data_IF_657678555155
#
_entry.id   IF_657678555155
#
_cell.length_a   1.000
_cell.length_b   1.000
_cell.length_c   1.000
_cell.angle_alpha   90.00
_cell.angle_beta   90.00
_cell.angle_gamma   90.00
#
_symmetry.space_group_name_H-M   'P 1'
#
loop_
_entity.id
_entity.type
_entity.pdbx_description
1 polymer ?
#
# COMPACT_ATOMS: atom_id res chain seq x y z
N UNK A 1 -4.49 59.96 -16.89
CA UNK A 1 -3.51 59.79 -16.21
C UNK A 1 -4.04 60.08 -14.77
N UNK A 2 -4.44 59.12 -13.72
CA UNK A 2 -4.33 57.79 -13.84
C UNK A 2 -5.45 57.15 -13.30
N UNK A 3 -6.08 55.65 -13.85
CA UNK A 3 -6.55 55.17 -14.03
C UNK A 3 -5.25 54.27 -12.58
N UNK A 4 -6.56 53.92 -11.58
CA UNK A 4 -5.53 52.53 -10.68
C UNK A 4 -6.82 52.37 -9.41
N UNK A 5 -7.98 51.59 -10.10
CA UNK A 5 -8.72 50.47 -9.06
C UNK A 5 -8.95 50.63 -7.70
N UNK A 6 -9.95 51.03 -7.45
CA UNK A 6 -10.88 50.77 -6.31
C UNK A 6 -10.65 48.89 -6.05
N UNK A 7 -10.23 48.44 -4.86
CA UNK A 7 -9.91 47.36 -4.37
C UNK A 7 -11.37 46.50 -4.28
N UNK A 8 -11.34 45.44 -5.33
CA UNK A 8 -12.27 44.47 -5.28
C UNK A 8 -11.88 43.51 -4.02
N UNK A 9 -12.86 43.59 -3.72
CA UNK A 9 -13.13 42.69 -2.12
C UNK A 9 -13.15 41.22 -2.63
N UNK A 10 -12.00 40.65 -2.81
CA UNK A 10 -11.71 39.16 -2.87
C UNK A 10 -12.29 38.90 -1.41
N UNK A 11 -13.00 38.54 -0.78
CA UNK A 11 -13.34 37.68 -0.01
C UNK A 11 -12.38 36.19 0.30
N UNK A 12 -11.42 36.29 0.75
CA UNK A 12 -10.20 35.43 0.60
C UNK A 12 -10.70 35.24 2.46
N UNK A 13 -11.45 33.70 2.51
CA UNK A 13 -11.58 32.64 3.50
C UNK A 13 -10.12 32.51 3.49
N UNK A 14 -9.15 33.11 4.61
CA UNK A 14 -8.26 33.35 5.24
C UNK A 14 -8.49 31.97 6.38
N UNK A 15 -8.40 30.89 5.60
CA UNK A 15 -8.61 29.54 6.80
C UNK A 15 -6.85 29.98 7.35
N UNK A 16 -7.25 30.02 8.69
CA UNK A 16 -5.78 30.14 9.67
C UNK A 16 -5.62 29.24 9.85
N UNK A 17 -4.41 29.16 9.25
CA UNK A 17 -3.80 27.20 9.59
C UNK A 17 -2.95 27.31 10.75
N UNK A 18 -2.80 26.12 11.32
CA UNK A 18 -2.28 25.97 12.91
C UNK A 18 -1.33 24.87 13.06
N UNK A 19 -0.32 24.89 13.28
CA UNK A 19 0.53 24.13 14.18
C UNK A 19 -0.61 22.98 15.00
N UNK A 20 -0.36 21.62 15.27
CA UNK A 20 -1.01 21.20 16.20
C UNK A 20 -2.48 20.63 15.38
N UNK A 21 -2.78 20.80 14.19
CA UNK A 21 -4.15 20.58 13.70
C UNK A 21 -4.10 19.86 12.86
N UNK A 22 -4.88 19.15 12.43
CA UNK A 22 -5.35 17.69 11.05
C UNK A 22 -5.87 18.37 10.40
N UNK A 23 -5.40 18.57 8.84
CA UNK A 23 -5.68 18.49 7.62
C UNK A 23 -6.17 17.60 6.64
N UNK A 24 -7.06 17.74 5.54
CA UNK A 24 -7.00 16.62 4.75
C UNK A 24 -7.23 17.42 2.92
N UNK A 25 -6.21 16.65 2.51
CA UNK A 25 -6.11 17.00 1.26
C UNK A 25 -7.62 17.05 0.54
N UNK A 26 -7.54 18.30 -0.31
CA UNK A 26 -9.15 18.11 -0.81
C UNK A 26 -8.44 18.18 -2.52
N UNK A 27 -7.21 18.54 -3.27
CA UNK A 27 -6.87 18.12 -4.35
C UNK A 27 -6.99 17.16 -4.72
N UNK A 28 -7.28 16.68 -5.67
CA UNK A 28 -6.42 14.74 -6.44
C UNK A 28 -5.17 14.12 -6.18
N UNK A 29 -4.54 15.63 -5.87
CA UNK A 29 -2.89 15.07 -5.94
C UNK A 29 -2.52 16.73 -5.55
N UNK A 30 -1.40 16.93 -4.42
CA UNK A 30 -0.53 17.78 -3.93
C UNK A 30 0.99 17.57 -3.79
N UNK A 31 1.95 18.44 -4.33
CA UNK A 31 3.23 17.80 -4.53
C UNK A 31 4.21 18.21 -2.81
N UNK A 32 4.53 16.84 -2.60
CA UNK A 32 5.30 17.34 -1.10
C UNK A 32 6.73 18.36 -1.54
N UNK A 33 7.26 18.86 -0.76
CA UNK A 33 8.04 19.31 -1.10
C UNK A 33 9.16 19.63 0.25
N UNK A 34 10.60 19.21 -0.33
CA UNK A 34 11.94 19.30 1.14
C UNK A 34 11.85 20.44 2.23
N UNK A 35 10.97 21.46 1.64
CA UNK A 35 11.11 22.66 2.03
C UNK A 35 9.82 23.33 2.06
N UNK A 36 9.39 24.96 2.69
CA UNK A 36 8.53 25.84 2.62
C UNK A 36 8.39 26.49 1.55
N UNK A 37 7.84 25.79 0.41
CA UNK A 37 8.37 26.82 -0.80
C UNK A 37 7.99 26.06 -2.11
N UNK A 38 7.82 26.47 -3.39
CA UNK A 38 7.66 25.95 -4.75
C UNK A 38 9.08 25.49 -5.31
N UNK A 39 10.53 26.50 -4.12
CA UNK A 39 11.50 26.49 -5.58
C UNK A 39 12.20 25.16 -5.09
N UNK A 40 11.52 24.57 -3.61
CA UNK A 40 12.21 23.24 -2.73
C UNK A 40 11.87 21.90 -3.67
N UNK A 41 12.97 20.98 -3.67
CA UNK A 41 12.76 19.94 -4.37
C UNK A 41 11.80 19.22 -3.88
N UNK A 42 11.29 18.49 -4.97
CA UNK A 42 10.54 17.49 -4.90
C UNK A 42 10.34 16.12 -4.49
N UNK A 43 9.95 15.75 -3.24
CA UNK A 43 10.27 14.44 -2.27
C UNK A 43 8.55 13.48 -2.18
N UNK A 44 7.60 13.80 -3.24
CA UNK A 44 6.74 12.45 -2.98
C UNK A 44 5.42 13.81 -3.73
N UNK A 45 4.08 13.16 -2.84
CA UNK A 45 3.26 14.04 -2.98
C UNK A 45 1.98 13.02 -1.96
N UNK A 46 0.89 14.32 -1.60
CA UNK A 46 -0.10 13.68 -1.06
C UNK A 46 -1.38 13.55 -1.68
N UNK A 47 -1.62 12.21 -1.71
CA UNK A 47 -3.21 12.01 -2.71
C UNK A 47 -4.38 12.46 -1.92
N UNK A 48 -5.60 12.72 -2.50
CA UNK A 48 -6.94 13.48 -2.45
C UNK A 48 -7.34 12.68 -1.05
N UNK A 49 -7.78 13.26 -0.09
CA UNK A 49 -8.56 12.60 1.22
C UNK A 49 -7.62 11.95 2.43
N UNK A 50 -6.56 11.99 1.91
CA UNK A 50 -5.23 11.90 3.03
C UNK A 50 -5.25 12.69 4.10
N UNK A 51 -5.11 12.26 5.11
CA UNK A 51 -4.82 13.82 6.62
C UNK A 51 -3.98 13.23 6.79
N UNK A 52 -3.34 14.67 7.48
CA UNK A 52 -2.26 14.95 7.60
C UNK A 52 -2.34 16.13 9.16
N UNK A 53 -0.87 15.57 10.08
CA UNK A 53 -0.84 16.26 11.17
C UNK A 53 -0.25 17.45 10.86
N UNK A 54 -1.14 18.56 10.93
CA UNK A 54 0.22 19.93 10.50
C UNK A 54 1.31 19.69 11.80
N UNK A 55 2.38 20.20 11.52
CA UNK A 55 3.49 20.54 12.89
C UNK A 55 3.71 22.28 12.55
N UNK A 56 3.74 22.38 11.58
CA UNK A 56 4.43 24.15 11.66
C UNK A 56 3.51 24.40 10.36
N UNK A 57 3.48 26.01 9.71
CA UNK A 57 2.98 26.41 9.16
C UNK A 57 3.96 27.59 8.78
N UNK A 58 4.30 27.67 7.78
CA UNK A 58 5.28 29.20 7.16
C UNK A 58 5.25 29.60 5.54
N UNK A 59 4.76 30.08 5.16
CA UNK A 59 4.89 30.83 4.19
C UNK A 59 4.03 30.26 3.44
N UNK A 60 2.52 30.29 3.16
CA UNK A 60 1.75 29.14 2.70
C UNK A 60 1.97 27.59 2.38
N UNK A 61 3.01 26.89 3.48
CA UNK A 61 2.99 25.68 3.30
C UNK A 61 2.83 24.79 4.69
N UNK A 62 2.40 24.09 4.65
CA UNK A 62 2.55 23.21 5.75
C UNK A 62 3.17 22.37 5.91
N UNK A 63 3.74 21.87 6.97
CA UNK A 63 4.94 20.62 7.33
C UNK A 63 4.46 19.99 8.43
N UNK A 64 4.46 18.44 7.70
CA UNK A 64 4.35 16.82 8.46
C UNK A 64 5.35 16.35 8.45
N UNK A 65 5.14 14.90 8.99
CA UNK A 65 6.34 13.97 8.88
C UNK A 65 7.10 13.80 7.54
N UNK A 66 6.77 13.90 6.44
CA UNK A 66 7.56 13.67 5.54
C UNK A 66 8.01 14.86 4.19
N UNK A 67 7.31 15.91 4.73
CA UNK A 67 7.78 17.15 4.57
C UNK A 67 6.70 18.47 4.05
N UNK A 68 6.73 18.86 3.32
CA UNK A 68 6.02 20.18 3.25
C UNK A 68 5.26 20.05 1.82
N UNK A 69 3.80 20.72 2.20
CA UNK A 69 2.46 20.85 1.26
C UNK A 69 1.87 22.11 0.64
N UNK A 70 1.44 22.62 0.04
CA UNK A 70 1.01 23.79 -0.43
C UNK A 70 -0.45 24.03 0.63
N UNK A 71 -0.45 24.86 1.51
CA UNK A 71 -1.64 24.92 2.09
C UNK A 71 -2.99 24.54 1.93
N UNK A 72 -3.04 25.63 0.52
CA UNK A 72 -4.21 25.86 -0.17
C UNK A 72 -5.20 24.92 -1.02
N UNK A 73 -4.11 23.58 -1.26
CA UNK A 73 -4.27 22.20 -1.22
C UNK A 73 -5.31 21.37 -0.50
N UNK A 74 -5.14 21.67 1.01
CA UNK A 74 -5.71 21.39 2.33
C UNK A 74 -6.99 22.02 2.27
N UNK A 75 -7.81 20.91 3.63
CA UNK A 75 -8.64 21.66 4.52
C UNK A 75 -9.12 20.92 6.19
N UNK A 76 -8.51 22.27 6.40
CA UNK A 76 -8.61 22.35 8.28
C UNK A 76 -9.71 20.90 8.49
N UNK A 77 -9.68 20.37 9.33
CA UNK A 77 -10.47 19.25 9.53
C UNK A 77 -11.20 20.03 11.27
N UNK A 78 -12.35 20.34 11.58
CA UNK A 78 -13.07 20.38 12.48
C UNK A 78 -13.68 20.05 13.55
N UNK A 79 -13.26 18.30 13.14
CA UNK A 79 -14.48 17.59 14.41
C UNK A 79 -14.43 18.01 15.75
N UNK A 80 -15.72 17.62 15.89
CA UNK A 80 -15.68 17.61 17.62
C UNK A 80 -16.19 16.60 18.72
N UNK A 81 -16.38 15.48 17.46
CA UNK A 81 -16.94 14.17 17.83
C UNK A 81 -15.78 13.23 18.17
N UNK A 82 -15.58 12.75 19.06
CA UNK A 82 -15.04 11.95 19.70
C UNK A 82 -15.45 10.25 19.15
N UNK A 83 -14.51 9.52 18.68
CA UNK A 83 -14.80 8.59 17.81
C UNK A 83 -13.78 7.70 18.08
N UNK A 84 -12.82 7.40 19.10
CA UNK A 84 -12.01 6.33 19.47
C UNK A 84 -11.52 6.55 21.17
N UNK A 85 -10.78 5.73 21.57
CA UNK A 85 -10.45 5.83 22.64
C UNK A 85 -8.59 5.19 23.05
N UNK A 86 -8.08 5.43 23.66
CA UNK A 86 -6.69 4.17 24.02
C UNK A 86 -7.37 3.29 24.75
N UNK A 87 -6.57 2.26 24.38
CA UNK A 87 -6.88 0.97 24.81
C UNK A 87 -5.56 -0.10 25.30
N UNK A 88 -4.48 0.95 25.76
CA UNK A 88 -2.87 0.89 26.38
C UNK A 88 -2.92 1.58 28.00
N UNK A 89 -2.12 1.13 28.78
CA UNK A 89 -2.25 2.10 30.17
C UNK A 89 -1.83 3.09 29.77
N UNK A 90 -0.48 3.41 28.73
CA UNK A 90 -0.34 4.67 28.37
C UNK A 90 -0.67 4.40 26.94
N UNK A 91 -0.29 5.51 26.12
CA UNK A 91 -0.03 5.57 24.48
C UNK A 91 0.77 7.19 24.11
N UNK A 92 1.88 6.73 23.39
CA UNK A 92 2.35 7.68 23.52
C UNK A 92 1.75 8.58 21.64
N UNK A 93 1.69 9.94 22.06
CA UNK A 93 1.26 10.25 20.34
C UNK A 93 2.68 11.18 20.17
N UNK A 94 2.61 11.46 18.97
CA UNK A 94 3.88 11.76 17.99
C UNK A 94 3.78 12.77 16.98
N UNK A 95 4.78 12.97 16.58
CA UNK A 95 4.65 14.12 15.24
C UNK A 95 4.87 13.76 13.83
N UNK A 96 5.11 12.16 13.79
CA UNK A 96 5.18 11.62 12.90
C UNK A 96 4.62 10.06 12.84
N UNK A 97 4.46 9.14 12.19
CA UNK A 97 3.66 7.83 12.59
C UNK A 97 5.54 6.66 12.93
N UNK A 98 5.90 6.93 13.95
CA UNK A 98 6.92 5.98 14.19
C UNK A 98 7.22 6.76 15.63
N UNK A 99 7.78 5.54 16.04
CA UNK A 99 8.78 5.48 17.67
C UNK A 99 9.70 6.56 17.53
N UNK A 100 10.15 7.03 16.47
CA UNK A 100 11.52 7.43 16.39
C UNK A 100 11.08 9.17 16.06
N UNK A 101 9.61 9.44 15.82
CA UNK A 101 9.46 10.93 16.17
C UNK A 101 8.81 11.21 17.58
N UNK A 102 9.06 12.39 17.82
CA UNK A 102 9.29 13.54 19.24
C UNK A 102 7.69 12.78 19.18
N UNK A 103 7.84 12.59 20.43
CA UNK A 103 6.44 12.43 21.44
C UNK A 103 5.96 13.87 21.97
N UNK A 104 5.00 14.13 21.81
CA UNK A 104 3.97 15.30 22.16
C UNK A 104 3.10 15.18 22.78
N UNK A 105 2.52 14.03 23.40
CA UNK A 105 1.74 13.56 24.41
C UNK A 105 1.54 12.12 24.97
N UNK A 106 1.25 12.17 26.10
CA UNK A 106 1.59 10.53 26.71
C UNK A 106 0.15 10.44 27.08
N UNK A 107 -0.83 9.48 26.42
CA UNK A 107 -2.62 9.69 26.90
C UNK A 107 -2.82 8.25 27.50
N UNK A 108 -3.61 8.29 28.39
CA UNK A 108 -3.47 7.27 29.59
C UNK A 108 -4.75 6.19 29.15
N UNK A 109 -5.19 4.75 29.24
CA UNK A 109 -6.53 4.41 29.01
C UNK A 109 -7.23 5.28 29.09
N UNK A 110 -8.80 4.36 28.23
CA UNK A 110 -9.42 5.23 28.35
C UNK A 110 -10.29 6.79 27.78
N UNK A 111 -8.90 7.45 27.48
CA UNK A 111 -8.87 9.01 26.96
C UNK A 111 -9.29 9.15 25.92
N UNK A 112 -10.63 9.94 25.46
CA UNK A 112 -11.27 10.03 23.81
C UNK A 112 -10.36 10.61 23.15
N UNK A 113 -10.69 10.41 21.86
CA UNK A 113 -10.04 11.34 20.88
C UNK A 113 -10.48 11.36 19.30
N UNK A 114 -10.37 11.97 18.56
CA UNK A 114 -10.27 12.43 17.31
C UNK A 114 -9.78 11.83 16.67
N UNK A 115 -10.34 10.54 15.73
CA UNK A 115 -9.47 9.74 14.57
C UNK A 115 -10.24 10.40 13.06
N UNK A 116 -8.76 10.46 12.55
CA UNK A 116 -9.61 10.92 11.04
C UNK A 116 -9.30 10.32 10.21
N UNK A 117 -8.22 9.39 10.29
CA UNK A 117 -7.42 8.22 9.01
C UNK A 117 -6.53 7.51 9.90
N UNK A 118 -6.33 6.76 8.82
CA UNK A 118 -4.74 6.75 8.75
C UNK A 118 -3.51 6.86 7.95
N UNK A 119 -2.44 6.77 8.10
CA UNK A 119 -1.31 7.79 7.50
C UNK A 119 -1.16 6.95 6.10
N UNK A 120 -0.43 7.73 5.08
CA UNK A 120 -0.49 6.91 4.22
C UNK A 120 0.87 6.87 3.63
N UNK A 121 1.76 6.65 4.57
CA UNK A 121 3.14 5.88 4.46
C UNK A 121 3.45 4.97 5.80
N UNK A 122 2.39 5.01 6.61
CA UNK A 122 2.69 4.06 7.86
C UNK A 122 1.08 3.58 8.35
N UNK A 123 0.11 2.71 7.51
CA UNK A 123 -0.93 2.29 7.76
C UNK A 123 -1.97 1.89 9.26
N UNK A 124 -0.29 1.86 9.68
CA UNK A 124 -0.57 1.20 11.85
C UNK A 124 -0.82 2.21 12.40
N UNK A 125 -0.48 3.56 11.84
CA UNK A 125 -0.28 4.53 12.75
C UNK A 125 -1.68 5.25 12.50
N UNK A 126 -2.15 6.37 13.33
CA UNK A 126 -3.85 7.07 13.30
C UNK A 126 -3.23 8.46 12.97
N UNK A 127 -4.22 9.30 12.49
CA UNK A 127 -4.17 10.77 12.08
C UNK A 127 -4.84 11.30 13.27
N UNK A 128 -4.59 11.48 14.49
CA UNK A 128 -5.70 11.98 15.42
C UNK A 128 -5.79 13.62 15.97
N UNK A 129 -6.49 14.34 16.54
CA UNK A 129 -6.32 15.72 17.20
C UNK A 129 -5.24 15.92 17.86
N UNK A 130 -4.25 14.67 18.42
CA UNK A 130 -3.63 14.83 19.08
C UNK A 130 -2.14 14.52 18.54
N UNK A 131 -2.28 14.30 17.22
CA UNK A 131 -1.14 13.75 16.72
C UNK A 131 -1.04 12.01 16.14
N UNK A 132 -0.37 11.51 15.87
CA UNK A 132 -0.20 9.89 15.19
C UNK A 132 0.08 9.26 16.35
N UNK A 133 -0.61 7.66 16.26
CA UNK A 133 -0.23 7.32 17.32
C UNK A 133 -0.55 5.76 16.97
N UNK A 134 -0.16 4.28 17.43
CA UNK A 134 -0.30 3.32 16.89
C UNK A 134 -1.92 3.30 17.17
N UNK A 135 -2.17 2.37 16.18
CA UNK A 135 -3.92 2.10 16.03
C UNK A 135 -3.83 1.06 16.62
N UNK A 136 -3.05 0.10 16.89
CA UNK A 136 -3.17 -0.94 18.16
C UNK A 136 -3.78 -0.64 19.29
N UNK A 137 -3.49 0.30 19.97
CA UNK A 137 -3.39 0.88 20.82
C UNK A 137 -4.92 2.11 21.12
N UNK A 138 -5.63 2.34 19.51
CA UNK A 138 -6.60 2.58 19.92
C UNK A 138 -8.07 1.74 19.45
N UNK A 139 -9.38 2.30 20.15
CA UNK A 139 -10.83 1.57 20.05
C UNK A 139 -11.52 2.63 19.82
N UNK A 140 -12.70 1.60 18.81
CA UNK A 140 -13.54 2.65 18.41
C UNK A 140 -14.71 2.64 19.52
N UNK A 141 -15.38 3.69 20.04
CA UNK A 141 -16.14 4.17 21.01
C UNK A 141 -17.65 3.15 20.19
N UNK A 142 -18.17 2.69 20.92
CA UNK A 142 -19.39 1.81 20.69
C UNK A 142 -20.10 3.00 20.52
N UNK A 143 -21.39 3.19 19.55
CA UNK A 143 -22.63 3.96 20.19
C UNK A 143 -23.51 2.98 20.99
N UNK A 144 -23.90 3.56 21.86
CA UNK A 144 -25.15 2.95 22.36
C UNK A 144 -26.24 3.46 22.41
N UNK A 145 -26.61 2.43 20.98
CA UNK A 145 -28.43 2.56 20.67
C UNK A 145 -29.06 1.65 21.62
N UNK A 146 -29.51 2.25 22.18
CA UNK A 146 -30.17 1.38 23.29
C UNK A 146 -31.67 0.96 22.38
N UNK A 147 -31.83 -0.44 22.33
CA UNK A 147 -32.82 -0.82 21.63
C UNK A 147 -33.48 -1.82 22.91
N UNK A 148 -34.52 -1.25 23.08
CA UNK A 148 -35.42 -2.20 23.80
C UNK A 148 -36.30 -3.62 23.62
N UNK A 149 -35.88 -4.18 23.84
CA UNK A 149 -36.91 -5.72 23.44
C UNK A 149 -38.12 -5.49 23.57
N UNK A 150 -38.64 -6.03 22.32
CA UNK A 150 -39.90 -7.23 22.48
C UNK A 150 -40.64 -7.13 20.67
N UNK A 151 -40.99 -7.93 20.68
CA UNK A 151 -41.39 -8.61 19.41
C UNK A 151 -40.86 -9.36 18.08
N UNK A 152 -41.60 -10.38 17.92
CA UNK A 152 -40.68 -11.10 16.95
C UNK A 152 -41.41 -10.76 15.38
N UNK A 153 -40.67 -10.02 14.75
CA UNK A 153 -41.08 -9.84 13.15
C UNK A 153 -40.07 -10.17 12.43
N UNK A 154 -39.57 -10.88 11.39
CA UNK A 154 -38.69 -11.02 10.62
C UNK A 154 -37.97 -9.98 10.03
N UNK A 155 -37.25 -9.68 10.47
CA UNK A 155 -36.16 -8.56 10.38
C UNK A 155 -35.08 -9.71 9.34
N UNK A 156 -35.26 -9.10 7.76
CA UNK A 156 -34.03 -9.03 6.77
C UNK A 156 -33.13 -8.56 7.40
N UNK A 157 -31.93 -9.44 7.82
CA UNK A 157 -30.53 -8.73 7.92
C UNK A 157 -30.22 -7.68 7.33
N UNK A 158 -29.81 -6.44 7.67
CA UNK A 158 -28.77 -5.63 6.66
C UNK A 158 -27.71 -6.27 6.17
N UNK A 159 -27.86 -6.55 4.56
CA UNK A 159 -26.64 -7.06 4.18
C UNK A 159 -25.50 -6.87 4.42
N UNK A 160 -25.01 -7.23 5.32
CA UNK A 160 -23.39 -7.19 5.52
C UNK A 160 -22.40 -6.12 4.15
N UNK A 161 -22.13 -5.41 4.69
CA UNK A 161 -21.50 -4.85 3.24
C UNK A 161 -20.72 -5.32 2.48
N UNK A 162 -20.89 -6.28 1.95
CA UNK A 162 -19.79 -6.80 1.31
C UNK A 162 -18.39 -6.32 0.90
N UNK A 163 -17.92 -6.14 1.59
CA UNK A 163 -16.29 -5.61 1.32
C UNK A 163 -16.09 -6.15 0.05
N UNK A 164 -15.71 -5.41 -1.31
CA UNK A 164 -16.20 -6.24 -2.61
C UNK A 164 -14.50 -6.46 -2.61
N UNK A 165 -14.21 -7.74 -2.21
CA UNK A 165 -12.84 -8.32 -1.90
C UNK A 165 -12.59 -8.63 -4.03
N UNK A 166 -11.69 -7.95 -4.68
CA UNK A 166 -12.04 -8.35 -6.33
C UNK A 166 -10.84 -9.22 -6.26
N UNK A 167 -11.14 -10.04 -7.16
CA UNK A 167 -10.15 -11.23 -7.54
C UNK A 167 -9.97 -11.52 -8.77
N UNK A 168 -7.88 -11.19 -8.29
CA UNK A 168 -7.08 -11.41 -9.41
C UNK A 168 -6.63 -12.97 -9.49
N UNK A 169 -5.82 -12.94 -10.66
CA UNK A 169 -4.69 -14.46 -10.79
C UNK A 169 -3.59 -13.82 -11.33
N UNK A 170 -2.77 -14.82 -11.12
CA UNK A 170 -1.26 -14.72 -11.18
C UNK A 170 -1.14 -15.53 -12.36
N UNK A 171 -0.53 -15.20 -13.31
CA UNK A 171 0.11 -16.41 -14.19
C UNK A 171 1.63 -16.07 -14.55
N UNK A 172 2.05 -17.27 -15.23
CA UNK A 172 3.70 -17.50 -16.12
C UNK A 172 3.37 -18.25 -17.22
N UNK A 173 4.60 -18.51 -17.60
CA UNK A 173 4.94 -19.70 -18.60
C UNK A 173 3.86 -20.81 -18.36
N UNK A 174 4.01 -21.44 -17.19
CA UNK A 174 3.21 -22.29 -16.97
C UNK A 174 1.52 -22.15 -17.06
N UNK A 175 1.15 -21.22 -17.54
CA UNK A 175 -0.17 -21.06 -17.88
C UNK A 175 -1.00 -21.11 -19.24
N UNK A 176 -1.76 -21.82 -19.57
CA UNK A 176 -2.11 -21.84 -20.87
C UNK A 176 -3.60 -21.44 -21.36
N UNK A 177 -3.31 -20.29 -21.68
CA UNK A 177 -4.40 -19.57 -21.94
C UNK A 177 -5.61 -18.89 -22.84
N UNK A 178 -6.26 -20.18 -23.07
CA UNK A 178 -6.87 -20.39 -24.67
C UNK A 178 -7.75 -19.42 -24.90
N UNK A 179 -8.65 -18.34 -24.46
CA UNK A 179 -9.05 -17.46 -24.82
C UNK A 179 -9.20 -16.04 -23.36
N UNK A 180 -8.20 -15.18 -23.75
CA UNK A 180 -7.68 -13.71 -22.95
C UNK A 180 -9.00 -13.51 -23.04
N UNK A 181 -10.15 -13.12 -24.02
CA UNK A 181 -11.77 -12.23 -23.32
C UNK A 181 -11.92 -13.32 -22.22
N UNK A 182 -12.24 -14.44 -22.37
CA UNK A 182 -13.33 -15.21 -21.48
C UNK A 182 -12.37 -14.92 -20.45
N UNK A 183 -11.14 -15.04 -20.18
CA UNK A 183 -10.46 -14.67 -18.95
C UNK A 183 -10.57 -13.31 -18.37
N UNK A 184 -10.17 -12.25 -19.18
CA UNK A 184 -10.60 -10.97 -18.09
C UNK A 184 -11.94 -10.71 -18.08
N UNK A 185 -12.69 -11.46 -18.54
CA UNK A 185 -14.19 -11.17 -17.99
C UNK A 185 -14.18 -11.99 -16.89
N UNK A 186 -13.68 -12.88 -16.28
CA UNK A 186 -13.98 -13.81 -15.59
C UNK A 186 -13.37 -13.30 -14.05
N UNK A 187 -12.34 -12.27 -14.60
CA UNK A 187 -11.15 -11.52 -12.85
C UNK A 187 -11.62 -10.03 -13.03
N UNK A 188 -11.03 -9.21 -12.28
CA UNK A 188 -10.79 -7.94 -11.65
C UNK A 188 -9.37 -7.61 -11.83
N UNK A 189 -8.41 -8.68 -12.28
CA UNK A 189 -7.09 -8.02 -13.06
C UNK A 189 -6.09 -9.48 -12.83
N UNK A 190 -4.83 -9.38 -13.67
CA UNK A 190 -3.93 -10.25 -13.78
C UNK A 190 -2.63 -9.60 -13.23
N UNK A 191 -1.63 -10.80 -12.36
CA UNK A 191 -0.54 -9.81 -12.17
C UNK A 191 0.64 -11.49 -13.13
N UNK A 192 1.38 -10.66 -13.82
CA UNK A 192 2.06 -11.58 -14.94
C UNK A 192 3.52 -11.63 -14.51
N UNK A 193 4.15 -13.28 -14.68
CA UNK A 193 5.28 -13.17 -14.20
C UNK A 193 5.98 -12.49 -15.43
N UNK A 194 6.95 -11.15 -15.09
CA UNK A 194 7.86 -11.25 -16.33
C UNK A 194 9.16 -11.29 -16.42
N UNK A 195 9.86 -12.18 -15.03
CA UNK A 195 11.51 -12.69 -15.77
C UNK A 195 11.60 -13.30 -14.48
N UNK A 196 12.46 -13.80 -13.65
CA UNK A 196 13.08 -14.34 -12.73
C UNK A 196 14.90 -14.22 -12.68
N UNK A 197 15.01 -14.38 -11.53
CA UNK A 197 17.15 -14.44 -11.43
C UNK A 197 17.02 -16.18 -11.18
N UNK A 198 18.09 -16.44 -11.60
CA UNK A 198 18.07 -18.44 -12.00
C UNK A 198 18.69 -18.61 -10.59
N UNK A 199 18.32 -19.63 -9.81
CA UNK A 199 18.88 -20.24 -9.08
C UNK A 199 20.29 -20.82 -8.70
N UNK A 200 20.67 -21.13 -10.11
CA UNK A 200 22.30 -21.40 -9.99
C UNK A 200 22.89 -20.31 -9.91
N UNK A 201 24.44 -20.70 -9.91
CA UNK A 201 25.49 -20.15 -9.29
C UNK A 201 25.68 -18.30 -9.87
N UNK A 202 25.61 -18.54 -11.32
CA UNK A 202 25.34 -17.59 -12.08
C UNK A 202 24.53 -16.45 -12.00
N UNK A 203 22.88 -16.74 -11.65
CA UNK A 203 22.05 -16.06 -10.82
C UNK A 203 21.28 -14.84 -12.20
N UNK A 204 21.45 -16.02 -13.37
CA UNK A 204 21.10 -14.97 -14.96
C UNK A 204 19.77 -14.56 -14.52
N UNK A 205 19.51 -12.63 -15.23
CA UNK A 205 18.13 -12.48 -15.03
C UNK A 205 17.95 -12.74 -16.25
N UNK A 206 16.71 -13.57 -16.40
CA UNK A 206 15.43 -14.28 -17.34
C UNK A 206 14.41 -13.38 -17.57
N UNK A 207 13.95 -13.57 -18.74
CA UNK A 207 12.60 -13.00 -19.01
C UNK A 207 11.17 -14.64 -19.57
N UNK A 208 10.31 -13.94 -18.79
CA UNK A 208 9.58 -15.49 -18.70
C UNK A 208 9.23 -15.34 -20.14
N UNK A 209 9.13 -16.59 -21.05
CA UNK A 209 8.80 -16.78 -22.10
C UNK A 209 7.31 -16.22 -22.74
N UNK A 210 6.37 -16.23 -21.55
CA UNK A 210 5.03 -16.01 -22.04
C UNK A 210 4.84 -14.85 -21.77
N UNK A 211 5.80 -13.42 -21.02
CA UNK A 211 5.24 -12.59 -20.42
C UNK A 211 4.30 -11.63 -21.42
N UNK A 212 5.20 -11.60 -22.77
CA UNK A 212 4.88 -10.23 -24.43
C UNK A 212 3.23 -11.11 -25.00
N UNK A 213 3.14 -12.62 -24.73
CA UNK A 213 1.92 -13.31 -25.01
C UNK A 213 0.66 -13.34 -24.35
N UNK A 214 0.90 -13.18 -23.03
CA UNK A 214 0.33 -12.71 -21.62
C UNK A 214 -0.17 -11.37 -21.53
N UNK A 215 1.07 -10.10 -21.69
CA UNK A 215 0.75 -8.83 -21.89
C UNK A 215 -0.37 -8.36 -22.75
N UNK A 216 -0.32 -8.71 -24.63
CA UNK A 216 -0.57 -8.61 -25.28
C UNK A 216 -1.94 -9.35 -25.22
N UNK A 217 -2.42 -10.47 -24.75
CA UNK A 217 -3.73 -11.02 -24.46
C UNK A 217 -4.27 -10.35 -23.69
N UNK A 218 -4.33 -9.57 -22.81
CA UNK A 218 -5.08 -9.08 -22.25
C UNK A 218 -4.95 -7.44 -21.50
N UNK A 219 -3.90 -6.88 -22.54
CA UNK A 219 -3.76 -5.67 -22.84
C UNK A 219 -5.11 -4.68 -23.05
N UNK A 220 -5.67 -4.00 -22.39
CA UNK A 220 -6.99 -2.84 -22.48
C UNK A 220 -8.14 -3.84 -21.94
N UNK A 221 -8.35 -5.51 -22.00
CA UNK A 221 -9.18 -5.50 -20.91
C UNK A 221 -9.27 -6.07 -20.12
N UNK A 222 -8.46 -6.12 -19.16
CA UNK A 222 -8.17 -5.62 -17.44
C UNK A 222 -7.33 -5.41 -17.01
N UNK A 223 -7.33 -5.40 -15.82
CA UNK A 223 -6.02 -4.50 -15.13
C UNK A 223 -4.79 -5.46 -14.89
N UNK A 224 -3.70 -4.70 -15.43
CA UNK A 224 -2.44 -5.77 -15.62
C UNK A 224 -1.16 -5.13 -14.55
N UNK A 225 -1.02 -6.00 -13.98
CA UNK A 225 0.27 -5.96 -12.85
C UNK A 225 1.58 -6.90 -13.14
N UNK A 226 2.90 -7.43 -12.55
CA UNK A 226 3.89 -7.61 -12.69
C UNK A 226 4.36 -8.56 -11.54
N UNK A 227 4.82 -9.79 -11.47
CA UNK A 227 5.84 -10.08 -10.55
C UNK A 227 7.27 -10.95 -10.71
N UNK A 228 8.62 -10.34 -10.33
CA UNK A 228 9.62 -10.90 -10.83
C UNK A 228 9.72 -11.99 -9.56
N UNK A 229 10.08 -13.15 -9.93
CA UNK A 229 10.61 -13.94 -9.00
C UNK A 229 12.31 -14.03 -8.58
N UNK A 230 12.35 -13.98 -6.95
CA UNK A 230 14.01 -13.83 -7.09
C UNK A 230 14.88 -14.67 -6.59
N UNK A 231 16.25 -14.58 -6.85
CA UNK A 231 17.38 -15.13 -6.38
C UNK A 231 18.35 -14.72 -5.91
N UNK A 232 18.23 -13.23 -5.84
CA UNK A 232 18.83 -12.10 -5.49
C UNK A 232 19.56 -12.65 -3.80
N UNK A 233 21.08 -12.62 -3.74
CA UNK A 233 21.93 -13.05 -2.90
C UNK A 233 22.42 -11.53 -1.89
N UNK A 234 22.38 -10.70 -2.64
CA UNK A 234 22.88 -9.08 -2.50
C UNK A 234 21.69 -7.94 -2.55
N UNK A 235 21.81 -7.11 -1.98
CA UNK A 235 21.44 -5.58 -2.34
C UNK A 235 21.52 -5.37 -3.77
N UNK A 236 22.79 -5.29 -4.64
CA UNK A 236 23.33 -4.97 -5.59
C UNK A 236 22.11 -5.60 -6.69
N UNK A 237 22.15 -7.15 -6.68
CA UNK A 237 21.38 -7.77 -7.41
C UNK A 237 20.02 -7.68 -7.10
N UNK A 238 19.43 -7.33 -6.35
CA UNK A 238 17.93 -6.72 -6.12
C UNK A 238 17.59 -5.68 -6.65
N UNK A 239 18.51 -4.61 -6.69
CA UNK A 239 18.47 -3.30 -7.31
C UNK A 239 18.71 -3.84 -9.00
N UNK A 240 19.59 -4.55 -9.45
CA UNK A 240 19.46 -5.18 -10.74
C UNK A 240 18.66 -5.87 -11.28
N UNK A 241 17.71 -6.36 -10.35
CA UNK A 241 16.27 -7.78 -10.70
C UNK A 241 15.40 -5.80 -11.08
N UNK A 242 14.99 -5.07 -9.96
CA UNK A 242 14.77 -3.94 -9.73
C UNK A 242 14.66 -3.14 -11.77
N UNK A 243 15.56 -2.59 -11.73
CA UNK A 243 16.03 -2.23 -12.93
C UNK A 243 15.86 -3.31 -14.45
N UNK A 244 15.91 -4.18 -14.50
CA UNK A 244 15.75 -5.09 -15.03
C UNK A 244 14.43 -4.91 -15.57
N UNK A 245 13.55 -5.22 -14.90
CA UNK A 245 11.93 -4.97 -14.36
C UNK A 245 11.59 -3.91 -15.14
N UNK A 246 11.62 -2.67 -14.67
CA UNK A 246 11.12 -1.52 -14.86
C UNK A 246 11.59 -0.96 -16.64
N UNK A 247 13.00 -1.15 -16.55
CA UNK A 247 13.84 -0.47 -17.91
C UNK A 247 13.39 -1.08 -18.77
N UNK A 248 13.41 -2.50 -18.88
CA UNK A 248 13.27 -3.57 -19.71
C UNK A 248 12.42 -4.42 -19.94
N UNK A 249 11.43 -5.23 -18.75
CA UNK A 249 11.08 -6.31 -19.06
C UNK A 249 9.31 -5.18 -19.45
N UNK A 250 9.14 -4.12 -18.61
CA UNK A 250 7.97 -4.07 -18.77
C UNK A 250 7.54 -1.64 -19.53
N UNK A 251 8.62 -2.09 -19.74
CA UNK A 251 8.79 -0.28 -20.25
C UNK A 251 8.29 -0.16 -21.36
N UNK A 252 7.11 0.72 -21.37
CA UNK A 252 6.08 1.17 -22.35
C UNK A 252 4.96 0.27 -22.05
N UNK A 253 4.94 -0.65 -21.44
CA UNK A 253 3.57 -1.74 -21.12
C UNK A 253 2.88 -0.91 -19.32
N UNK A 254 1.44 -1.31 -20.14
CA UNK A 254 0.31 -1.48 -19.08
C UNK A 254 1.13 -1.85 -17.73
N UNK A 255 1.05 -1.10 -16.75
CA UNK A 255 0.96 -1.80 -15.41
C UNK A 255 -0.14 -0.64 -14.50
N UNK A 256 -1.18 -1.43 -13.58
CA UNK A 256 -1.78 -0.88 -12.68
C UNK A 256 -2.00 -1.47 -11.28
N UNK A 257 -0.67 -2.49 -10.94
CA UNK A 257 -0.73 -2.84 -9.78
C UNK A 257 1.10 -2.27 -9.87
N UNK A 258 0.96 -2.60 -7.94
CA UNK A 258 2.74 -2.71 -7.05
C UNK A 258 3.56 -3.96 -8.29
N UNK A 259 4.53 -3.34 -8.39
CA UNK A 259 5.79 -4.74 -9.28
C UNK A 259 6.26 -5.18 -7.73
N UNK A 260 5.99 -6.70 -7.71
CA UNK A 260 5.68 -7.36 -6.81
C UNK A 260 7.52 -8.25 -6.70
N UNK A 261 8.25 -8.34 -5.70
CA UNK A 261 9.18 -9.29 -5.85
C UNK A 261 8.77 -10.16 -4.89
N UNK A 262 8.61 -11.47 -5.81
CA UNK A 262 8.47 -12.33 -4.93
C UNK A 262 9.47 -13.29 -4.55
N UNK A 263 9.35 -13.62 -2.93
CA UNK A 263 10.31 -14.91 -2.58
C UNK A 263 9.65 -15.62 -2.28
N UNK A 264 10.50 -17.04 -2.26
CA UNK A 264 10.16 -18.14 -2.04
C UNK A 264 10.84 -19.44 -2.23
N UNK A 265 11.17 -20.27 -1.68
CA UNK A 265 12.13 -21.54 -2.18
C UNK A 265 11.88 -21.59 -3.68
N UNK A 266 13.33 -21.56 -3.64
CA UNK A 266 13.68 -21.60 -5.56
C UNK A 266 12.97 -22.57 -6.30
N UNK A 267 12.46 -24.14 -5.49
CA UNK A 267 12.11 -25.18 -6.01
C UNK A 267 13.15 -26.14 -7.30
N UNK A 268 14.58 -25.61 -6.95
CA UNK A 268 15.53 -26.66 -6.89
C UNK A 268 16.22 -27.75 -6.48
N UNK A 269 16.28 -28.77 -7.32
CA UNK A 269 16.78 -29.99 -6.58
C UNK A 269 17.64 -30.14 -4.68
N UNK A 270 16.90 -30.35 -4.03
CA UNK A 270 17.69 -30.21 -2.81
C UNK A 270 17.08 -28.86 -2.09
N UNK A 271 16.42 -27.94 -2.43
CA UNK A 271 16.62 -26.38 -1.88
C UNK A 271 17.97 -26.00 -1.88
N UNK A 272 18.60 -26.28 -3.52
CA UNK A 272 20.02 -25.43 -3.37
C UNK A 272 20.14 -24.58 -4.18
N UNK A 273 19.26 -23.78 -4.49
CA UNK A 273 18.62 -22.29 -4.81
C UNK A 273 19.76 -21.99 -3.82
N UNK A 274 20.51 -20.60 -4.92
CA UNK A 274 21.55 -19.53 -4.46
C UNK A 274 21.00 -18.73 -2.94
N UNK A 275 20.04 -18.34 -3.49
CA UNK A 275 19.13 -17.55 -2.02
C UNK A 275 18.08 -18.59 -1.02
N UNK A 276 18.00 -19.63 -1.66
CA UNK A 276 17.15 -20.59 -0.39
C UNK A 276 17.81 -20.26 0.59
N UNK A 277 18.84 -20.98 1.52
CA UNK A 277 19.78 -20.61 2.82
C UNK A 277 19.97 -19.04 2.82
N UNK A 278 19.14 -17.78 2.52
CA UNK A 278 19.60 -16.52 3.08
C UNK A 278 19.49 -16.62 4.32
N UNK A 279 20.13 -15.67 5.03
CA UNK A 279 19.62 -15.23 6.55
C UNK A 279 18.50 -14.33 6.33
N UNK A 280 17.15 -13.84 6.78
CA UNK A 280 16.50 -13.24 6.95
C UNK A 280 17.09 -11.83 7.02
N UNK A 281 17.89 -11.34 7.85
CA UNK A 281 18.15 -10.07 7.65
C UNK A 281 18.93 -9.78 5.72
N UNK A 282 19.63 -10.64 5.40
CA UNK A 282 19.78 -10.52 4.04
C UNK A 282 19.08 -10.67 3.01
N UNK A 283 18.27 -11.41 3.20
CA UNK A 283 16.70 -11.45 2.76
C UNK A 283 15.84 -10.00 2.44
N UNK A 284 16.46 -9.94 3.66
CA UNK A 284 15.10 -8.39 3.71
C UNK A 284 15.58 -7.82 3.23
N UNK A 285 17.07 -7.33 4.04
CA UNK A 285 18.02 -6.44 2.60
C UNK A 285 17.43 -6.37 1.13
N UNK A 286 17.62 -7.56 0.35
CA UNK A 286 17.41 -7.72 -0.81
C UNK A 286 16.21 -6.93 -1.37
N UNK A 287 15.02 -7.62 -0.27
CA UNK A 287 13.49 -7.19 -0.82
C UNK A 287 13.19 -5.90 -0.48
N UNK A 288 14.09 -4.77 0.43
CA UNK A 288 13.84 -3.38 0.38
C UNK A 288 14.20 -2.83 -0.72
N UNK A 289 15.40 -3.47 -1.11
CA UNK A 289 16.09 -2.80 -2.13
C UNK A 289 15.65 -2.65 -3.12
N UNK A 290 15.01 -3.92 -3.63
CA UNK A 290 14.20 -3.81 -4.93
C UNK A 290 13.34 -2.54 -4.82
N UNK A 291 12.57 -3.19 -3.54
CA UNK A 291 10.72 -1.81 -3.50
C UNK A 291 11.63 -0.10 -3.73
N UNK A 292 12.73 -0.20 -3.06
CA UNK A 292 13.17 1.26 -2.81
C UNK A 292 13.68 1.73 -4.27
N UNK A 293 14.32 0.52 -5.30
CA UNK A 293 14.60 1.30 -6.55
C UNK A 293 13.34 0.66 -7.60
N UNK A 294 11.99 0.22 -7.23
CA UNK A 294 11.27 0.37 -8.13
C UNK A 294 10.39 1.64 -7.72
N UNK A 295 10.32 2.04 -6.77
CA UNK A 295 9.73 3.05 -6.18
C UNK A 295 10.51 4.24 -6.68
N UNK A 296 11.83 4.25 -7.14
CA UNK A 296 12.82 5.45 -7.34
C UNK A 296 12.72 5.36 -8.57
N UNK A 297 12.68 4.41 -9.34
CA UNK A 297 12.21 4.51 -10.62
C UNK A 297 10.64 4.83 -11.41
N UNK A 298 9.79 5.43 -10.06
CA UNK A 298 8.12 5.63 -10.64
C UNK A 298 7.12 5.09 -10.71
N UNK A 299 7.51 3.70 -9.71
CA UNK A 299 6.37 2.61 -10.03
C UNK A 299 6.02 2.92 -8.28
N UNK A 300 5.20 1.70 -8.06
CA UNK A 300 4.29 1.41 -7.26
C UNK A 300 5.23 0.06 -7.10
N UNK A 301 5.57 -0.20 -5.29
CA UNK A 301 6.23 -1.40 -5.18
C UNK A 301 5.82 -2.84 -4.07
N UNK A 302 5.57 -3.86 -4.69
CA UNK A 302 5.25 -4.99 -3.09
C UNK A 302 6.22 -5.99 -2.86
N UNK A 303 6.31 -6.98 -2.14
CA UNK A 303 6.42 -7.75 -2.14
C UNK A 303 5.42 -9.13 -2.20
N UNK A 304 5.94 -10.18 -2.37
CA UNK A 304 4.90 -11.31 -2.37
C UNK A 304 5.95 -12.42 -1.83
N UNK A 305 4.97 -13.24 -0.68
CA UNK A 305 6.00 -14.11 0.00
C UNK A 305 4.70 -15.28 0.84
N UNK A 306 4.99 -16.50 0.74
CA UNK A 306 3.63 -16.86 1.75
C UNK A 306 3.94 -16.81 3.44
N UNK A 307 2.99 -16.88 3.36
CA UNK A 307 2.79 -16.73 5.14
C UNK A 307 4.05 -17.06 5.93
N UNK A 308 4.22 -18.17 6.14
CA UNK A 308 5.23 -18.54 6.67
C UNK A 308 6.54 -17.81 6.53
N UNK A 309 6.76 -17.31 5.13
CA UNK A 309 8.18 -16.42 4.48
C UNK A 309 7.74 -15.33 4.96
N UNK A 310 6.45 -14.63 5.24
CA UNK A 310 6.60 -13.57 5.83
C UNK A 310 6.83 -13.33 7.69
N UNK A 311 6.77 -14.67 8.32
CA UNK A 311 6.60 -14.51 9.43
C UNK A 311 8.07 -14.92 9.62
N UNK A 312 9.08 -15.88 9.40
CA UNK A 312 9.90 -16.75 9.52
C UNK A 312 11.37 -16.04 8.64
N UNK A 313 10.63 -15.47 7.66
CA UNK A 313 11.78 -15.31 6.41
C UNK A 313 12.24 -14.40 6.15
N UNK A 314 11.28 -12.60 6.94
CA UNK A 314 11.31 -12.00 6.01
C UNK A 314 11.24 -10.88 7.38
N UNK A 315 11.74 -9.84 7.99
CA UNK A 315 11.42 -8.28 8.32
C UNK A 315 10.50 -7.67 8.23
N UNK A 316 9.03 -8.02 8.25
CA UNK A 316 7.66 -7.50 8.21
C UNK A 316 7.56 -5.84 8.16
N UNK A 317 8.68 -5.56 9.19
CA UNK A 317 8.17 -4.32 9.41
C UNK A 317 9.41 -3.30 8.91
N UNK A 318 10.43 -4.06 8.47
CA UNK A 318 11.25 -3.22 7.71
C UNK A 318 10.65 -3.09 5.87
N UNK A 319 9.83 -4.27 5.55
CA UNK A 319 9.30 -3.99 4.32
C UNK A 319 8.06 -3.07 4.60
N UNK A 320 6.62 -2.89 5.20
CA UNK A 320 5.94 -2.13 5.31
C UNK A 320 6.67 -1.11 5.09
N UNK A 321 7.35 -0.64 6.39
CA UNK A 321 8.36 0.85 6.44
C UNK A 321 8.77 1.14 5.10
N UNK A 322 9.33 0.45 4.43
CA UNK A 322 9.84 0.96 2.95
C UNK A 322 8.92 1.14 2.21
N UNK A 323 7.13 0.99 2.55
CA UNK A 323 6.15 1.59 1.65
C UNK A 323 5.57 0.01 0.74
N UNK A 324 6.33 -1.25 0.94
CA UNK A 324 5.44 -1.97 0.50
C UNK A 324 4.23 -2.51 0.43
N UNK A 325 3.71 -2.62 -0.50
CA UNK A 325 2.44 -3.32 -0.67
C UNK A 325 2.39 -4.63 -0.68
N UNK A 326 1.68 -5.56 0.25
CA UNK A 326 1.50 -6.72 0.63
C UNK A 326 0.75 -7.87 0.09
N UNK A 327 1.61 -8.61 -0.51
CA UNK A 327 0.71 -9.74 -1.60
C UNK A 327 0.82 -10.92 -0.83
N UNK A 328 -0.10 -11.84 0.42
CA UNK A 328 0.63 -13.01 0.97
C UNK A 328 0.03 -14.18 0.28
N UNK A 329 0.56 -15.61 0.41
CA UNK A 329 0.42 -16.42 -0.30
C UNK A 329 -0.27 -17.46 1.29
N UNK A 330 -1.24 -18.14 1.48
CA UNK A 330 -1.72 -19.54 2.27
C UNK A 330 -3.25 -20.21 1.12
N UNK A 331 -2.95 -20.80 1.26
CA UNK A 331 -3.79 -21.92 0.79
C UNK A 331 -4.96 -22.47 1.86
N UNK A 332 -5.58 -21.82 2.32
CA UNK A 332 -6.81 -22.08 3.38
C UNK A 332 -7.67 -21.43 3.27
N UNK A 333 -9.06 -21.69 3.73
CA UNK A 333 -9.78 -21.17 4.07
C UNK A 333 -10.08 -20.32 5.12
N UNK A 334 -8.98 -20.17 5.68
CA UNK A 334 -9.06 -19.30 6.85
C UNK A 334 -7.76 -18.26 6.28
N UNK A 335 -7.99 -17.07 7.03
CA UNK A 335 -7.27 -15.79 6.34
C UNK A 335 -5.93 -15.88 7.02
N UNK A 336 -5.06 -15.15 6.25
CA UNK A 336 -3.94 -14.73 6.72
C UNK A 336 -3.68 -14.51 8.43
N UNK A 337 -2.67 -14.65 9.39
CA UNK A 337 -2.65 -14.19 10.60
C UNK A 337 -1.43 -13.12 10.08
N UNK A 338 -0.67 -13.09 9.22
CA UNK A 338 0.01 -11.53 8.97
C UNK A 338 -0.43 -10.79 9.00
N UNK A 339 0.37 -9.70 9.82
CA UNK A 339 -0.07 -8.64 10.68
C UNK A 339 -1.03 -7.17 9.83
N UNK A 340 -0.86 -7.45 8.75
CA UNK A 340 -1.85 -6.54 7.51
C UNK A 340 -1.09 -7.50 5.97
N UNK A 341 -2.06 -7.30 5.15
CA UNK A 341 -1.68 -7.37 3.36
C UNK A 341 -2.73 -6.76 2.95
N UNK A 342 -2.32 -6.65 1.91
CA UNK A 342 -3.53 -5.96 0.30
C UNK A 342 -4.41 -6.83 -0.26
N UNK A 343 -3.65 -7.99 -0.69
CA UNK A 343 -3.91 -8.90 -1.05
C UNK A 343 -3.89 -10.21 -0.20
N UNK A 344 -4.31 -11.31 -0.80
CA UNK A 344 -4.27 -12.77 0.01
C UNK A 344 -4.64 -13.75 -1.47
N UNK A 345 -3.64 -14.62 -1.90
CA UNK A 345 -3.74 -15.77 -2.20
C UNK A 345 -3.97 -17.25 -1.85
N UNK A 346 -5.14 -17.38 -2.19
CA UNK A 346 -5.79 -18.16 -1.04
C UNK A 346 -6.03 -19.55 -1.76
N UNK A 347 -5.87 -19.68 -2.72
CA UNK A 347 -5.66 -21.35 -3.79
C UNK A 347 -4.68 -20.70 -5.05
N UNK A 348 -3.34 -22.12 -5.08
CA UNK A 348 -3.57 -22.50 -6.55
C UNK A 348 -3.63 -23.40 -7.39
N UNK A 349 -5.22 -23.70 -6.70
CA UNK A 349 -5.78 -25.08 -8.15
C UNK A 349 -7.29 -24.48 -8.64
N UNK A 350 -7.17 -23.08 -8.63
CA UNK A 350 -8.70 -22.78 -8.83
C UNK A 350 -9.20 -23.01 -10.46
N UNK A 351 -10.25 -22.67 -10.56
CA UNK A 351 -11.05 -22.71 -12.42
C UNK A 351 -10.79 -21.32 -12.88
N UNK A 352 -10.67 -21.16 -13.96
CA UNK A 352 -11.02 -19.98 -14.65
C UNK A 352 -10.95 -20.14 -16.00
N UNK A 353 -12.60 -19.38 -16.19
CA UNK A 353 -12.97 -19.46 -17.47
C UNK A 353 -11.65 -18.93 -18.64
N UNK A 354 -11.67 -20.26 -19.57
CA UNK A 354 -10.34 -19.24 -20.85
C UNK A 354 -8.83 -19.62 -20.45
N UNK A 355 -8.89 -20.15 -19.28
CA UNK A 355 -7.42 -20.86 -19.05
C UNK A 355 -7.66 -22.11 -18.30
N UNK A 356 -7.03 -23.00 -19.32
CA UNK A 356 -6.34 -24.25 -18.77
C UNK A 356 -5.74 -24.78 -17.94
N UNK A 357 -6.63 -25.87 -16.81
CA UNK A 357 -5.42 -25.76 -15.98
C UNK A 357 -5.81 -25.18 -14.41
N UNK A 358 -4.89 -25.45 -13.53
CA UNK A 358 -5.05 -24.78 -12.27
C UNK A 358 -4.84 -23.39 -12.30
N UNK A 359 -5.07 -22.52 -12.01
CA UNK A 359 -4.59 -20.91 -11.94
C UNK A 359 -4.93 -20.65 -10.41
N UNK A 360 -3.81 -19.58 -9.73
CA UNK A 360 -3.59 -19.30 -8.70
C UNK A 360 -4.49 -18.30 -8.59
N UNK A 361 -5.68 -17.75 -7.50
CA UNK A 361 -6.19 -16.93 -7.08
C UNK A 361 -6.01 -16.23 -5.30
N UNK A 362 -6.45 -14.27 -5.66
CA UNK A 362 -6.17 -13.79 -4.79
C UNK A 362 -7.27 -13.05 -4.66
N UNK A 363 -7.32 -12.92 -3.36
CA UNK A 363 -8.13 -11.98 -2.78
C UNK A 363 -7.80 -10.90 -2.60
N UNK A 364 -8.45 -9.34 -3.20
CA UNK A 364 -7.62 -8.32 -2.92
C UNK A 364 -9.13 -6.96 -2.47
N UNK A 365 -7.94 -6.54 -1.13
CA UNK A 365 -8.86 -5.59 -0.15
C UNK A 365 -8.85 -4.42 -0.18
N UNK A 366 -7.52 -3.90 -1.21
CA UNK A 366 -7.41 -2.93 -1.22
C UNK A 366 -7.59 -1.79 -2.26
N UNK A 367 -7.34 -0.88 -2.45
CA UNK A 367 -7.50 -0.09 -4.07
C UNK A 367 -5.73 -0.03 -4.79
N UNK A 368 -5.80 -1.15 -4.84
CA UNK A 368 -4.20 -1.56 -5.60
C UNK A 368 -3.97 -1.39 -6.99
N UNK A 369 -5.20 -1.11 -7.95
CA UNK A 369 -5.30 -0.95 -9.14
C UNK A 369 -5.94 -0.23 -9.84
N UNK A 370 -5.95 0.99 -9.28
CA UNK A 370 -6.56 1.96 -9.47
C UNK A 370 -7.90 1.34 -9.62
N UNK A 371 -8.78 0.85 -9.66
CA UNK A 371 -10.22 0.25 -10.21
C UNK A 371 -11.61 1.87 -9.59
#
# INVERSE_FOLDING_TARGET
MNILKLFLIIAVNIAIALAGTVYKCKVTKTDIKSGAGSNYPYIGWLDKDNYIYVTNVTNGWAEFHVGWVNINDLTKQNSSTYNYKVNSDALNFREGPSINHNRIALLNKGTKVIYYGRDSWNNSWGVTNRGYCSMEYLSELSTNTTVISSTKTNVIQPSTYKSISREIINISRWNTVTNYASAASAIDGVIIRCGYRGYGSQGSLVKDSMLENHYKGFKDKTKIGYYFFSQAITVKEAEDEATYVVNTLIKGKQNNFPIYWYSESSGAPGNSGRADNLSKSVRTACAVAFVMKVKALGYRAGIYASEYWFNDNLDYNKIVNAGASIWVAKYSSEKPITSSYDSWQYSSTSYVKGISGNVDKSYVYKNIANW
#
